data_IF_634527897926
#
_entry.id   IF_634527897926
#
_cell.length_a   1.000
_cell.length_b   1.000
_cell.length_c   1.000
_cell.angle_alpha   90.00
_cell.angle_beta   90.00
_cell.angle_gamma   90.00
#
_symmetry.space_group_name_H-M   'P 1'
#
loop_
_entity.id
_entity.type
_entity.pdbx_description
1 polymer ?
#
# COMPACT_ATOMS: atom_id res chain seq x y z
N UNK A 1 3.83 18.07 -9.26
CA UNK A 1 4.65 17.74 -8.19
C UNK A 1 5.21 18.90 -7.91
N UNK A 2 4.61 20.45 -7.20
CA UNK A 2 5.63 21.45 -6.30
C UNK A 2 7.09 20.88 -5.97
N UNK A 3 7.95 21.47 -6.09
CA UNK A 3 9.29 21.58 -5.35
C UNK A 3 9.24 21.38 -3.46
N UNK A 4 8.44 22.45 -3.29
CA UNK A 4 8.31 22.76 -1.98
C UNK A 4 7.85 21.37 -1.50
N UNK A 5 6.97 20.56 -2.28
CA UNK A 5 6.32 19.27 -1.37
C UNK A 5 7.32 17.98 -1.70
N UNK A 6 7.92 18.17 -2.63
CA UNK A 6 8.81 17.18 -2.87
C UNK A 6 10.37 17.70 -1.52
N UNK A 7 10.52 18.85 -1.49
CA UNK A 7 11.39 19.05 -0.24
C UNK A 7 10.57 18.71 1.19
N UNK A 8 9.50 18.80 1.05
CA UNK A 8 9.22 18.35 2.81
C UNK A 8 8.83 16.87 2.95
N UNK A 9 8.45 16.15 1.92
CA UNK A 9 8.57 14.85 1.64
C UNK A 9 10.22 14.19 1.91
N UNK A 10 11.09 14.61 1.85
CA UNK A 10 12.92 14.64 1.76
C UNK A 10 12.96 14.40 3.18
N UNK A 11 12.55 15.76 3.68
CA UNK A 11 12.91 16.01 5.48
C UNK A 11 12.20 15.28 6.08
N UNK A 12 11.01 14.95 5.91
CA UNK A 12 9.89 14.18 6.58
C UNK A 12 10.47 12.95 6.84
N UNK A 13 11.03 12.36 5.53
CA UNK A 13 11.39 10.60 5.56
C UNK A 13 12.28 10.45 6.10
N UNK A 14 13.12 11.66 6.07
CA UNK A 14 14.88 12.11 6.28
C UNK A 14 14.74 11.93 8.04
N UNK A 15 13.71 12.39 8.58
CA UNK A 15 13.34 12.79 10.16
C UNK A 15 13.01 11.06 10.61
N UNK A 16 12.25 10.29 9.96
CA UNK A 16 11.99 8.76 10.26
C UNK A 16 12.99 7.64 9.87
N UNK A 17 13.70 8.28 8.63
CA UNK A 17 15.48 7.36 8.89
C UNK A 17 15.73 7.55 10.09
N UNK A 18 16.11 8.49 10.18
CA UNK A 18 16.81 9.03 11.40
C UNK A 18 16.13 8.42 12.88
N UNK A 19 14.94 8.46 13.18
CA UNK A 19 14.39 7.78 14.16
C UNK A 19 14.59 6.50 14.27
N UNK A 20 13.86 6.00 12.69
CA UNK A 20 13.47 4.86 13.12
C UNK A 20 14.52 3.43 12.32
N UNK A 21 15.80 4.08 11.48
CA UNK A 21 17.12 3.27 11.03
C UNK A 21 17.11 2.09 11.49
N UNK A 22 17.57 2.38 12.86
CA UNK A 22 18.36 0.67 13.82
C UNK A 22 19.29 0.67 13.34
N UNK A 23 19.83 -0.15 12.99
CA UNK A 23 21.42 -0.93 12.26
C UNK A 23 21.16 -0.65 11.02
N UNK A 24 20.31 -0.29 10.44
CA UNK A 24 20.21 -0.21 8.60
C UNK A 24 21.78 1.35 8.18
N UNK A 25 22.00 0.66 7.25
CA UNK A 25 22.42 2.01 6.43
C UNK A 25 21.42 2.65 6.11
N UNK A 26 21.72 4.54 5.85
CA UNK A 26 20.96 5.11 5.46
C UNK A 26 20.20 5.07 3.83
N UNK A 27 21.21 4.53 3.03
CA UNK A 27 20.33 4.17 1.83
C UNK A 27 19.77 2.57 1.97
N UNK A 28 19.88 1.55 2.21
CA UNK A 28 19.44 0.68 3.17
C UNK A 28 17.82 1.05 3.25
N UNK A 29 17.78 2.27 4.46
CA UNK A 29 16.54 2.14 4.89
C UNK A 29 15.56 2.87 3.84
N UNK A 30 16.19 3.83 3.32
CA UNK A 30 16.04 4.50 2.16
C UNK A 30 14.88 3.58 0.72
N UNK A 31 15.74 2.93 0.46
CA UNK A 31 15.49 1.39 -0.86
C UNK A 31 14.23 1.30 -0.25
N UNK A 32 14.01 0.59 1.00
CA UNK A 32 13.08 -0.08 2.02
C UNK A 32 11.28 0.80 2.14
N UNK A 33 11.72 2.00 2.86
CA UNK A 33 11.13 2.36 2.36
C UNK A 33 10.19 3.20 1.64
N UNK A 34 10.78 3.34 0.50
CA UNK A 34 10.09 3.37 -0.83
C UNK A 34 9.27 2.60 -1.55
N UNK A 35 9.52 1.80 -1.53
CA UNK A 35 8.46 0.46 -1.43
C UNK A 35 7.46 0.32 -0.72
N UNK A 36 7.31 0.87 0.56
CA UNK A 36 6.12 1.51 1.51
C UNK A 36 5.32 2.49 1.06
N UNK A 37 6.57 3.73 0.37
CA UNK A 37 5.82 4.64 -0.16
C UNK A 37 4.78 4.75 -1.46
N UNK A 38 5.26 3.61 -2.18
CA UNK A 38 4.58 3.55 -3.20
C UNK A 38 3.62 2.17 -3.05
N UNK A 39 3.71 1.46 -1.96
CA UNK A 39 2.62 0.42 -1.48
C UNK A 39 1.62 1.62 -0.66
N UNK A 40 1.74 2.36 -0.14
CA UNK A 40 0.58 3.42 0.27
C UNK A 40 0.37 4.37 -0.91
N UNK A 41 0.61 4.67 -1.64
CA UNK A 41 0.03 5.35 -3.33
C UNK A 41 -0.40 4.58 -4.11
N UNK A 42 -0.20 3.60 -4.03
CA UNK A 42 -1.30 2.49 -4.94
C UNK A 42 -2.38 1.93 -3.95
N UNK A 43 -2.20 1.54 -2.79
CA UNK A 43 -3.24 1.62 -2.23
C UNK A 43 -4.48 2.97 -2.00
N UNK A 44 -3.90 4.01 -1.82
CA UNK A 44 -5.05 5.05 -2.00
C UNK A 44 -5.52 5.54 -3.08
N UNK A 45 -4.80 4.83 -4.42
CA UNK A 45 -5.07 5.38 -5.96
C UNK A 45 -6.25 4.26 -6.04
N UNK A 46 -5.88 2.58 -5.70
CA UNK A 46 -7.00 1.70 -6.09
C UNK A 46 -8.42 2.38 -5.28
N UNK A 47 -8.11 2.56 -3.64
CA UNK A 47 -9.48 2.95 -2.50
C UNK A 47 -9.93 4.14 -3.42
N UNK A 48 -9.33 5.21 -3.74
CA UNK A 48 -9.93 6.61 -4.53
C UNK A 48 -10.89 5.92 -5.84
N UNK A 49 -10.04 5.26 -6.53
CA UNK A 49 -10.72 4.93 -8.15
C UNK A 49 -12.01 3.42 -7.79
N UNK A 50 -11.81 2.93 -6.64
CA UNK A 50 -12.82 2.10 -7.01
C UNK A 50 -14.21 2.67 -6.06
N UNK A 51 -13.89 3.77 -4.94
CA UNK A 51 -15.02 4.37 -4.62
C UNK A 51 -15.23 5.42 -5.41
N UNK A 52 -14.95 5.94 -6.48
CA UNK A 52 -15.46 6.75 -7.56
C UNK A 52 -15.94 6.17 -8.24
N UNK A 53 -15.93 4.42 -9.00
CA UNK A 53 -16.82 3.73 -9.83
C UNK A 53 -18.07 3.48 -8.92
N UNK A 54 -18.17 2.88 -7.43
CA UNK A 54 -19.39 2.65 -6.86
C UNK A 54 -20.24 4.08 -6.33
N UNK A 55 -19.62 5.20 -6.57
CA UNK A 55 -20.24 6.32 -6.32
C UNK A 55 -22.13 6.11 -6.50
N UNK A 56 -22.53 5.54 -7.85
CA UNK A 56 -23.78 5.14 -8.19
C UNK A 56 -24.54 4.42 -7.47
N UNK A 57 -23.78 3.38 -7.15
CA UNK A 57 -24.24 1.98 -6.10
C UNK A 57 -24.52 2.35 -4.25
N UNK A 58 -24.12 3.85 -4.10
CA UNK A 58 -24.04 4.35 -2.46
C UNK A 58 -23.46 3.19 -1.85
N UNK A 59 -22.48 2.96 -2.33
CA UNK A 59 -21.85 2.15 -1.40
C UNK A 59 -20.37 2.41 -1.36
N UNK A 60 -19.21 2.39 -0.32
CA UNK A 60 -17.44 2.74 -0.14
C UNK A 60 -17.04 1.00 -1.12
N UNK A 61 -15.71 0.93 -1.25
CA UNK A 61 -15.16 -0.36 -1.77
C UNK A 61 -14.99 -1.36 -0.49
N UNK A 62 -14.91 -0.61 0.59
CA UNK A 62 -14.22 -1.30 1.84
C UNK A 62 -16.12 -2.35 2.28
N UNK A 63 -16.85 -1.18 1.97
CA UNK A 63 -18.27 -1.76 2.52
C UNK A 63 -18.89 -2.97 1.34
N UNK A 64 -18.64 -2.57 0.59
CA UNK A 64 -19.05 -3.88 -0.65
C UNK A 64 -18.23 -5.07 -0.65
N UNK A 65 -16.88 -4.98 -0.02
CA UNK A 65 -16.44 -6.59 0.15
C UNK A 65 -16.53 -7.10 1.75
N UNK A 66 -17.28 -6.05 2.74
CA UNK A 66 -17.59 -6.53 3.62
C UNK A 66 -18.92 -6.79 3.97
N UNK A 67 -19.57 -6.94 2.79
CA UNK A 67 -21.41 -7.44 2.47
C UNK A 67 -21.71 -9.08 2.29
N UNK A 68 -22.38 -9.60 2.45
CA UNK A 68 -23.13 -10.29 3.09
C UNK A 68 -22.82 -11.22 1.49
N UNK A 69 -22.03 -12.29 0.76
CA UNK A 69 -22.05 -12.55 -0.38
C UNK A 69 -23.05 -13.14 -1.08
N UNK A 70 -23.62 -12.12 -1.83
CA UNK A 70 -24.86 -12.84 -2.75
C UNK A 70 -24.22 -12.37 -4.35
N UNK A 71 -25.31 -13.61 -5.21
CA UNK A 71 -24.80 -13.56 -6.65
C UNK A 71 -24.89 -12.15 -7.28
N UNK A 72 -25.90 -10.68 -7.03
CA UNK A 72 -26.07 -9.45 -7.52
C UNK A 72 -24.32 -9.03 -6.59
N UNK A 73 -23.56 -8.96 -5.43
CA UNK A 73 -22.99 -8.35 -5.02
C UNK A 73 -21.51 -9.18 -5.50
N UNK A 74 -21.44 -10.46 -5.93
CA UNK A 74 -20.38 -10.89 -6.57
C UNK A 74 -20.06 -10.31 -7.83
N UNK A 75 -20.82 -10.25 -8.72
CA UNK A 75 -21.03 -9.43 -9.93
C UNK A 75 -20.51 -8.05 -9.63
N UNK A 76 -21.18 -7.58 -9.01
CA UNK A 76 -20.17 -5.98 -8.42
C UNK A 76 -18.85 -6.08 -8.50
N UNK A 77 -18.70 -6.96 -7.23
CA UNK A 77 -17.55 -6.96 -6.96
C UNK A 77 -16.44 -7.51 -8.43
N UNK A 78 -16.82 -8.30 -9.12
CA UNK A 78 -16.46 -8.26 -10.40
C UNK A 78 -16.12 -7.60 -11.28
N UNK A 79 -16.78 -6.84 -11.54
CA UNK A 79 -17.27 -5.28 -12.42
C UNK A 79 -15.86 -4.60 -12.08
N UNK A 80 -15.88 -4.01 -10.49
CA UNK A 80 -15.39 -3.21 -10.14
C UNK A 80 -13.61 -3.80 -9.94
N UNK A 81 -13.51 -4.86 -10.09
CA UNK A 81 -12.18 -5.79 -10.14
C UNK A 81 -11.76 -5.52 -11.82
N UNK A 82 -12.55 -5.62 -12.87
CA UNK A 82 -12.05 -5.45 -13.50
C UNK A 82 -12.22 -3.71 -14.47
N UNK A 83 -12.91 -3.42 -13.45
CA UNK A 83 -13.09 -1.43 -14.35
C UNK A 83 -11.45 -0.88 -13.44
N UNK A 84 -10.88 -1.42 -12.47
CA UNK A 84 -9.48 -1.20 -11.56
C UNK A 84 -8.32 -1.69 -12.74
N UNK A 85 -8.36 -3.03 -13.03
CA UNK A 85 -7.61 -3.55 -13.93
C UNK A 85 -7.22 -3.14 -15.26
N UNK A 86 -8.31 -2.72 -15.90
CA UNK A 86 -8.23 -2.16 -17.24
C UNK A 86 -8.10 -0.82 -17.07
N UNK A 87 -8.14 0.18 -16.13
CA UNK A 87 -8.12 1.26 -15.93
C UNK A 87 -6.70 1.95 -14.92
N UNK A 88 -6.25 1.10 -14.10
CA UNK A 88 -5.49 1.25 -13.62
C UNK A 88 -3.94 0.44 -13.27
N UNK A 89 -4.10 -0.69 -13.60
CA UNK A 89 -3.80 -1.53 -14.04
C UNK A 89 -3.30 -3.02 -13.15
N UNK A 90 -3.64 -2.70 -12.17
CA UNK A 90 -3.42 -3.53 -10.77
C UNK A 90 -4.84 -3.94 -9.91
N UNK A 91 -5.08 -5.04 -9.15
CA UNK A 91 -6.32 -5.22 -8.08
C UNK A 91 -5.78 -5.86 -6.76
N UNK A 92 -6.31 -4.61 -5.66
CA UNK A 92 -6.18 -5.41 -4.16
C UNK A 92 -7.23 -5.34 -3.13
N UNK A 93 -7.59 -6.29 -2.70
CA UNK A 93 -9.01 -6.07 -1.67
C UNK A 93 -8.77 -5.51 -0.73
N UNK A 94 -10.12 -4.53 -0.32
CA UNK A 94 -9.54 -3.69 0.93
C UNK A 94 -8.71 -4.29 2.12
N UNK A 95 -8.97 -5.51 2.46
CA UNK A 95 -8.28 -5.89 3.45
C UNK A 95 -6.96 -5.53 3.73
N UNK A 96 -5.66 -5.49 2.26
CA UNK A 96 -4.83 -5.73 2.15
C UNK A 96 -4.34 -4.07 1.63
N UNK A 97 -5.44 -3.38 1.52
CA UNK A 97 -5.08 -1.44 1.42
C UNK A 97 -4.51 -1.37 3.12
N UNK A 98 -3.32 -0.32 2.42
CA UNK A 98 -2.68 0.63 3.52
C UNK A 98 -3.15 0.97 5.10
N UNK A 99 -4.32 1.38 4.34
CA UNK A 99 -5.38 1.87 5.66
C UNK A 99 -5.80 0.81 6.54
N UNK A 100 -6.09 -0.37 6.24
CA UNK A 100 -6.40 -1.70 6.52
C UNK A 100 -5.34 -1.85 7.35
N UNK A 101 -4.00 -2.22 6.81
CA UNK A 101 -3.08 -2.64 7.52
C UNK A 101 -2.56 -1.38 9.04
N UNK A 102 -2.80 -0.44 8.49
CA UNK A 102 -2.48 0.68 9.36
C UNK A 102 -3.46 0.65 10.92
N UNK A 103 -5.16 -0.09 10.55
CA UNK A 103 -5.42 -0.32 11.50
C UNK A 103 -5.73 -1.53 12.27
N UNK A 104 -4.80 -2.28 11.41
CA UNK A 104 -4.29 -3.97 12.40
C UNK A 104 -2.88 -3.47 13.26
N UNK A 105 -2.27 -2.28 12.83
CA UNK A 105 -1.09 -1.58 13.56
C UNK A 105 -1.45 -0.93 14.96
N UNK A 106 -3.03 -0.21 14.56
CA UNK A 106 -3.93 0.18 16.04
C UNK A 106 -4.11 -0.69 17.02
N UNK A 107 -4.45 -2.09 16.23
CA UNK A 107 -4.93 -2.66 16.95
C UNK A 107 -3.79 -4.01 17.76
N UNK A 108 -2.81 -3.66 17.53
CA UNK A 108 -1.51 -4.32 17.83
C UNK A 108 -1.26 -5.88 17.19
N UNK A 109 -2.25 -5.77 16.14
CA UNK A 109 -1.64 -7.42 15.58
C UNK A 109 -0.13 -7.21 14.95
N UNK A 110 0.05 -8.63 14.95
CA UNK A 110 1.34 -9.05 13.88
C UNK A 110 0.87 -8.42 11.83
N UNK A 111 1.53 -7.38 11.56
CA UNK A 111 1.16 -6.96 10.20
C UNK A 111 2.14 -7.47 9.12
N UNK A 112 2.83 -8.31 9.62
CA UNK A 112 4.32 -8.86 8.63
C UNK A 112 3.44 -9.90 7.50
N UNK A 113 2.36 -11.03 8.09
CA UNK A 113 2.20 -11.69 7.18
C UNK A 113 0.95 -10.80 6.48
N UNK A 114 0.21 -9.91 6.97
CA UNK A 114 -1.03 -9.35 5.76
C UNK A 114 -0.35 -8.59 4.88
N UNK A 115 1.05 -7.50 5.17
CA UNK A 115 1.98 -7.02 4.40
C UNK A 115 2.33 -7.96 3.33
N UNK A 116 2.94 -8.69 3.85
CA UNK A 116 3.32 -10.09 2.50
C UNK A 116 2.45 -9.82 1.48
N UNK A 117 1.00 -10.67 1.98
CA UNK A 117 0.19 -10.58 1.12
C UNK A 117 -0.30 -9.49 0.38
N UNK A 118 -0.90 -7.99 0.78
CA UNK A 118 -0.75 -7.42 0.30
C UNK A 118 0.14 -7.07 -1.23
N UNK A 119 1.89 -6.90 -0.47
CA UNK A 119 2.66 -6.56 -1.60
C UNK A 119 2.40 -7.18 -2.81
N UNK A 120 2.19 -8.71 -2.52
CA UNK A 120 2.29 -9.94 -4.01
C UNK A 120 0.89 -9.91 -4.17
N UNK A 121 -0.38 -9.43 -3.53
CA UNK A 121 -1.35 -9.48 -4.27
C UNK A 121 -1.30 -8.40 -5.49
N UNK A 122 -0.90 -7.59 -4.96
CA UNK A 122 -0.65 -6.28 -6.43
C UNK A 122 0.40 -7.14 -7.47
N UNK A 123 1.09 -7.38 -7.27
CA UNK A 123 1.69 -8.14 -8.31
C UNK A 123 1.45 -9.42 -8.67
N UNK A 124 0.52 -10.39 -8.12
CA UNK A 124 0.30 -11.21 -9.01
C UNK A 124 -1.24 -11.14 -9.58
N UNK A 125 -1.77 -9.47 -9.34
CA UNK A 125 -3.02 -8.85 -10.17
C UNK A 125 -2.82 -8.72 -11.24
N UNK A 126 -1.38 -8.50 -12.08
CA UNK A 126 -0.69 -7.71 -12.70
C UNK A 126 -0.56 -8.80 -13.59
N UNK A 127 -0.73 -10.28 -13.36
CA UNK A 127 -0.03 -11.34 -14.31
C UNK A 127 -1.03 -11.62 -15.25
N UNK A 128 -0.60 -11.82 -16.47
CA UNK A 128 -1.14 -11.90 -17.79
C UNK A 128 -1.50 -10.39 -18.14
N UNK A 129 -1.80 -9.71 -17.79
CA UNK A 129 -2.13 -8.09 -18.25
C UNK A 129 -1.26 -7.41 -18.57
N UNK A 130 -1.64 -6.42 -19.48
CA UNK A 130 -0.61 -5.15 -20.08
C UNK A 130 0.42 -4.32 -19.45
N UNK A 131 -0.41 -4.65 -18.01
CA UNK A 131 0.94 -3.96 -16.82
C UNK A 131 1.82 -4.68 -16.17
N UNK A 132 1.76 -6.00 -16.28
CA UNK A 132 2.82 -6.97 -15.71
C UNK A 132 4.39 -6.29 -15.87
N UNK A 133 4.89 -5.98 -16.94
CA UNK A 133 6.02 -5.27 -17.42
C UNK A 133 6.11 -4.54 -15.86
N UNK A 134 5.54 -3.31 -15.80
CA UNK A 134 5.45 -2.43 -14.94
C UNK A 134 5.11 -2.59 -13.08
N UNK A 135 4.88 -3.66 -13.30
CA UNK A 135 4.30 -3.97 -11.94
C UNK A 135 5.03 -5.48 -11.10
N UNK A 136 5.94 -6.41 -12.37
CA UNK A 136 6.52 -7.34 -11.78
C UNK A 136 7.77 -7.36 -11.13
N UNK A 137 7.62 -7.46 -9.88
CA UNK A 137 8.79 -7.49 -9.13
C UNK A 137 9.37 -5.84 -8.39
N UNK A 138 8.66 -5.26 -8.46
CA UNK A 138 8.16 -4.00 -7.61
C UNK A 138 8.49 -4.09 -6.51
N UNK A 139 8.23 -4.95 -5.68
CA UNK A 139 8.40 -5.27 -4.58
C UNK A 139 9.26 -6.23 -3.87
N UNK A 140 10.16 -6.90 -5.11
CA UNK A 140 11.14 -8.22 -5.35
C UNK A 140 12.34 -7.74 -4.14
N UNK A 141 12.57 -6.37 -3.59
CA UNK A 141 13.53 -6.10 -2.78
C UNK A 141 13.67 -5.82 -1.55
N UNK A 142 12.00 -6.01 -1.15
CA UNK A 142 11.64 -5.69 0.18
C UNK A 142 11.32 -7.32 0.67
N UNK A 143 12.70 -7.12 1.61
CA UNK A 143 12.56 -8.45 2.62
C UNK A 143 12.42 -8.28 4.04
N UNK A 144 11.14 -8.48 4.53
CA UNK A 144 10.49 -8.27 5.71
C UNK A 144 10.88 -9.57 6.77
N UNK A 145 11.69 -10.35 6.28
CA UNK A 145 12.24 -11.35 7.08
C UNK A 145 13.72 -11.06 7.24
N UNK A 146 14.32 -9.57 7.02
CA UNK A 146 15.82 -9.14 6.82
C UNK A 146 16.40 -9.73 8.59
N UNK A 147 17.90 -9.85 8.24
CA UNK A 147 17.89 -9.21 10.19
C UNK A 147 18.06 -8.02 9.93
N UNK A 148 18.52 -7.31 9.08
CA UNK A 148 18.43 -5.44 9.03
C UNK A 148 17.30 -5.06 9.70
N UNK A 149 16.23 -5.46 9.95
CA UNK A 149 15.10 -5.16 10.81
C UNK A 149 14.65 -5.52 11.88
N UNK A 150 15.55 -6.07 12.85
CA UNK A 150 15.23 -6.78 13.88
C UNK A 150 15.67 -8.40 14.34
N UNK A 151 16.03 -8.95 15.45
CA UNK A 151 16.74 -9.99 15.78
C UNK A 151 15.46 -10.66 16.07
N UNK A 152 14.58 -10.09 16.54
CA UNK A 152 13.07 -11.30 16.72
C UNK A 152 12.03 -10.81 15.82
N UNK A 153 10.84 -11.84 15.84
CA UNK A 153 9.77 -10.96 14.83
C UNK A 153 9.12 -9.76 15.15
N UNK A 154 9.22 -10.17 16.74
CA UNK A 154 8.32 -9.02 17.28
C UNK A 154 9.43 -7.37 17.10
N UNK A 155 10.77 -7.23 17.04
CA UNK A 155 11.61 -6.46 16.77
C UNK A 155 11.25 -5.94 15.13
N UNK A 156 10.88 -6.69 13.99
CA UNK A 156 10.67 -6.73 12.97
C UNK A 156 9.24 -6.03 12.88
N UNK A 157 8.40 -6.67 13.54
CA UNK A 157 7.10 -5.77 12.88
C UNK A 157 6.94 -4.72 14.42
N UNK A 158 7.52 -4.58 14.70
CA UNK A 158 7.55 -3.44 15.68
C UNK A 158 8.20 -2.17 15.01
N UNK A 159 9.14 -2.76 14.00
CA UNK A 159 9.56 -1.46 13.44
C UNK A 159 9.18 -0.87 12.55
N UNK A 160 8.56 -2.24 11.21
CA UNK A 160 7.69 -1.55 10.01
C UNK A 160 6.51 -1.48 10.50
N UNK A 161 6.00 -1.61 11.54
CA UNK A 161 5.00 -1.17 11.98
C UNK A 161 4.92 0.85 12.22
N UNK A 162 6.03 0.99 13.13
CA UNK A 162 6.57 2.31 13.23
C UNK A 162 6.78 2.80 11.75
N UNK A 163 7.52 2.73 11.00
CA UNK A 163 7.77 3.21 9.71
C UNK A 163 6.59 3.67 9.01
N UNK A 164 5.86 2.46 8.70
CA UNK A 164 4.02 2.41 8.10
C UNK A 164 3.38 3.86 9.17
N UNK A 165 3.31 3.56 10.10
CA UNK A 165 2.47 5.09 11.08
C UNK A 165 3.33 5.94 10.55
N UNK A 166 4.43 6.26 10.87
CA UNK A 166 5.17 7.37 9.54
C UNK A 166 4.81 8.08 8.79
N UNK A 167 4.51 6.86 7.65
CA UNK A 167 4.06 7.27 6.20
C UNK A 167 2.84 7.43 6.66
N UNK A 168 1.47 7.20 7.49
CA UNK A 168 0.37 7.26 7.50
C UNK A 168 0.20 9.10 7.71
N UNK A 169 0.97 9.69 8.56
CA UNK A 169 1.26 10.85 8.78
C UNK A 169 1.55 11.98 7.55
N UNK A 170 2.42 11.63 6.91
CA UNK A 170 2.60 12.29 5.29
C UNK A 170 1.54 12.15 4.40
N UNK A 171 0.97 13.20 4.07
CA UNK A 171 -0.21 13.40 3.05
C UNK A 171 1.04 13.21 1.62
N UNK A 172 0.70 12.11 0.82
CA UNK A 172 1.85 12.30 -0.82
C UNK A 172 1.16 13.39 -1.66
N UNK A 173 -0.23 13.51 -1.63
CA UNK A 173 -1.31 14.56 -2.59
C UNK A 173 -1.14 13.84 -3.82
N UNK A 174 -1.83 12.36 -3.16
CA UNK A 174 -2.64 11.64 -4.71
C UNK A 174 -3.40 12.23 -5.79
N UNK A 175 -3.62 13.59 -5.52
CA UNK A 175 -4.57 14.35 -6.64
C UNK A 175 -3.10 14.90 -7.82
N UNK A 176 -2.09 14.93 -7.45
CA UNK A 176 -1.16 15.63 -8.50
C UNK A 176 -1.25 14.92 -9.72
N UNK A 177 -1.57 13.90 -9.68
CA UNK A 177 -1.36 12.80 -11.01
C UNK A 177 -2.50 12.73 -11.91
N UNK A 178 -3.60 13.59 -11.70
CA UNK A 178 -4.58 13.53 -13.06
C UNK A 178 -4.17 14.60 -14.07
N UNK A 179 -2.97 15.08 -13.81
CA UNK A 179 -2.33 15.83 -15.34
C UNK A 179 -1.16 15.36 -15.59
N UNK A 180 -1.40 14.47 -16.06
CA UNK A 180 -0.18 14.40 -17.61
C UNK A 180 -1.11 13.54 -18.87
#
# INVERSE_FOLDING_TARGET
MSEELQQKLRDQLWEVANKLRGNMSASDFMYFTLGFIFYKYLSEKIEKHANDALVDDEVTFKELWSMEKDTDIEELQESVKTECIENIGYFIEPNFLFSSVIESIKKKENILPILERSLKRIEDSTLGQDSEEDFGGLFSDIDLASPKLGKTADDKNTLVSNVLLALDDIDFGVEASQEI
#
